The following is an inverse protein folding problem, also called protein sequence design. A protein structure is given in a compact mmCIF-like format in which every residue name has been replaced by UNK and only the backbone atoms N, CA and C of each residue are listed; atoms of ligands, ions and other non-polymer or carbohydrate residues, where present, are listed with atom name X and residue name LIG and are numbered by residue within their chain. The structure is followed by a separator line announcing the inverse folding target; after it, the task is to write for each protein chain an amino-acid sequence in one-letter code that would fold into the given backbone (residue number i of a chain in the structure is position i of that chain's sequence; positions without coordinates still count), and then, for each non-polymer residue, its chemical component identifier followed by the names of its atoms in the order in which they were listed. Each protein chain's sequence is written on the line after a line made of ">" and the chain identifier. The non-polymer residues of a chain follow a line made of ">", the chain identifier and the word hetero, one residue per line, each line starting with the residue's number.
data_IF_292745138386
#
_entry.id   IF_292745138386
#
_cell.length_a   1.000
_cell.length_b   1.000
_cell.length_c   1.000
_cell.angle_alpha   90.00
_cell.angle_beta   90.00
_cell.angle_gamma   90.00
#
_symmetry.space_group_name_H-M   'P 1'
#
loop_
_entity.id
_entity.type
_entity.pdbx_description
1 polymer ?
#
# COMPACT_ATOMS: atom_id res chain seq x y z
N UNK A 1 -6.73 4.74 7.66
CA UNK A 1 -6.05 5.27 7.30
C UNK A 1 -4.60 4.89 8.40
N UNK A 2 -3.42 4.74 8.51
CA UNK A 2 -2.76 4.36 9.36
C UNK A 2 -1.41 5.28 9.41
N UNK A 3 -0.72 5.36 10.89
CA UNK A 3 0.70 5.90 10.93
C UNK A 3 1.73 5.35 12.06
N UNK A 4 2.79 5.18 10.87
CA UNK A 4 3.34 4.04 11.75
C UNK A 4 4.26 4.61 13.03
N UNK A 5 4.05 6.23 12.70
CA UNK A 5 5.01 6.61 13.89
C UNK A 5 4.55 6.70 14.98
N UNK A 6 2.90 6.82 15.15
CA UNK A 6 2.08 6.61 16.37
C UNK A 6 1.66 4.97 16.96
N UNK A 7 1.45 4.38 15.68
CA UNK A 7 1.37 2.76 15.94
C UNK A 7 -0.16 2.79 15.60
N UNK A 8 -1.14 3.68 15.21
CA UNK A 8 -2.07 4.14 15.46
C UNK A 8 -2.82 4.68 14.04
N UNK A 9 -4.50 3.96 13.79
CA UNK A 9 -5.19 4.86 12.94
C UNK A 9 -5.51 6.32 13.15
N UNK A 10 -5.35 6.75 12.15
CA UNK A 10 -5.40 8.67 11.91
C UNK A 10 -7.16 8.53 12.01
N UNK A 11 -7.33 9.43 12.46
CA UNK A 11 -8.76 10.12 12.77
C UNK A 11 -9.21 10.89 11.73
N UNK A 12 -10.07 10.94 10.69
CA UNK A 12 -10.77 12.23 10.15
C UNK A 12 -9.97 11.93 8.66
N UNK A 13 -9.19 11.13 8.53
CA UNK A 13 -8.79 10.71 7.16
C UNK A 13 -10.20 10.78 6.11
N UNK A 14 -10.18 11.09 5.18
CA UNK A 14 -11.45 10.95 4.28
C UNK A 14 -10.46 10.80 2.64
N UNK A 15 -10.75 11.26 1.64
CA UNK A 15 -10.51 10.99 0.50
C UNK A 15 -10.81 12.38 -0.01
N UNK A 16 -11.44 13.02 0.42
CA UNK A 16 -11.13 14.89 0.03
C UNK A 16 -10.53 15.30 1.05
N UNK A 17 -9.74 15.11 1.98
CA UNK A 17 -8.55 15.56 2.46
C UNK A 17 -7.26 14.67 2.43
N UNK A 18 -7.44 13.74 2.21
CA UNK A 18 -6.14 12.15 2.10
C UNK A 18 -5.04 12.86 1.63
N UNK A 19 -5.59 13.54 0.73
CA UNK A 19 -3.91 13.77 -0.20
C UNK A 19 -3.37 14.98 -0.08
N UNK A 20 -3.90 16.16 1.17
CA UNK A 20 -3.36 17.25 1.54
C UNK A 20 -2.82 16.97 2.97
N UNK A 21 -2.75 15.88 3.72
CA UNK A 21 -2.40 15.23 4.57
C UNK A 21 -1.49 14.94 4.97
N UNK A 22 -0.39 14.66 6.26
CA UNK A 22 1.03 14.44 6.34
C UNK A 22 1.22 13.53 7.44
N UNK A 23 -0.01 13.21 7.82
CA UNK A 23 -0.17 12.33 9.44
C UNK A 23 -0.61 11.18 9.13
N UNK A 24 -1.25 10.45 8.16
CA UNK A 24 -1.41 9.18 7.80
C UNK A 24 0.29 8.45 6.58
N UNK A 25 0.22 7.37 7.00
CA UNK A 25 1.73 6.62 5.94
C UNK A 25 1.35 5.43 4.80
N UNK A 26 -0.07 5.03 5.14
CA UNK A 26 -0.14 3.85 4.80
C UNK A 26 -1.66 3.65 4.96
N UNK A 27 -2.80 3.10 3.85
CA UNK A 27 -4.14 2.71 4.07
C UNK A 27 -4.68 1.56 3.23
N UNK A 28 -5.38 0.91 3.98
CA UNK A 28 -5.72 -0.41 2.71
C UNK A 28 -7.27 -0.04 2.54
N UNK A 29 -8.05 -0.79 1.52
CA UNK A 29 -9.05 -0.99 0.71
C UNK A 29 -9.02 -2.51 0.25
N UNK A 30 -9.59 -3.27 1.24
CA UNK A 30 -9.62 -4.76 1.09
C UNK A 30 -7.93 -5.22 1.06
N UNK A 31 -7.68 -5.93 -0.47
CA UNK A 31 -5.72 -6.28 -0.35
C UNK A 31 -5.21 -5.25 -1.61
N UNK A 32 -6.21 -3.73 -1.48
CA UNK A 32 -5.37 -2.83 -2.36
C UNK A 32 -4.88 -1.66 -1.39
N UNK A 33 -3.52 -1.61 -1.96
CA UNK A 33 -2.90 -0.39 -0.79
C UNK A 33 -2.27 0.89 -1.21
N UNK A 34 -2.35 1.65 -0.94
CA UNK A 34 -1.22 3.33 -0.85
C UNK A 34 -0.76 3.70 0.15
N UNK A 35 0.46 4.07 -0.22
CA UNK A 35 0.95 5.21 0.56
C UNK A 35 0.47 6.19 0.16
N UNK A 36 1.09 7.34 1.50
CA UNK A 36 0.94 8.58 1.19
C UNK A 36 2.26 9.09 0.15
N UNK A 37 2.04 9.06 -1.15
CA UNK A 37 2.47 9.62 -1.91
C UNK A 37 1.72 9.68 -2.90
N UNK A 38 2.58 10.05 -4.43
CA UNK A 38 1.91 10.39 -6.01
C UNK A 38 0.08 10.77 -5.63
N UNK A 39 -0.33 10.03 -6.73
CA UNK A 39 -1.62 10.64 -7.03
C UNK A 39 -2.54 10.33 -5.47
N UNK A 40 -2.04 9.56 -4.15
CA UNK A 40 -2.75 9.59 -2.80
C UNK A 40 -2.33 10.40 -1.97
N UNK A 41 -1.38 10.73 -2.19
CA UNK A 41 -0.62 12.22 -1.23
C UNK A 41 0.45 12.69 -1.21
N UNK A 42 0.66 13.61 -0.69
CA UNK A 42 2.08 14.94 -0.68
C UNK A 42 3.34 14.57 -0.13
N UNK A 43 3.04 13.52 0.76
CA UNK A 43 3.83 13.06 1.14
C UNK A 43 5.07 12.44 0.59
N UNK A 44 6.29 12.35 1.27
CA UNK A 44 7.67 11.67 0.73
C UNK A 44 7.33 9.81 0.43
N UNK A 45 6.03 9.26 0.72
CA UNK A 45 6.12 7.85 0.63
C UNK A 45 6.19 7.00 -0.76
N UNK A 46 6.28 5.62 -0.44
CA UNK A 46 6.40 4.85 -1.13
C UNK A 46 6.35 3.02 -0.98
N UNK A 47 6.58 2.53 -1.37
CA UNK A 47 7.05 1.20 -1.19
C UNK A 47 7.83 0.53 -2.07
N UNK A 48 8.63 -0.48 -1.90
CA UNK A 48 9.65 -1.43 -2.62
C UNK A 48 9.73 -2.70 -2.48
N UNK A 49 9.17 -3.69 -2.93
CA UNK A 49 9.13 -5.07 -2.81
C UNK A 49 10.49 -5.71 -2.98
N UNK A 50 10.75 -6.10 -1.61
CA UNK A 50 12.24 -7.05 -1.75
C UNK A 50 12.23 -8.73 -2.40
N UNK A 51 13.62 -9.09 -2.56
CA UNK A 51 13.59 -10.55 -2.57
C UNK A 51 13.78 -11.50 -1.64
N UNK A 52 13.51 -11.11 -0.38
CA UNK A 52 13.83 -11.59 0.85
C UNK A 52 12.52 -11.73 1.57
N UNK A 53 12.34 -13.02 1.91
CA UNK A 53 11.23 -13.52 2.86
C UNK A 53 11.60 -13.50 4.33
N UNK A 54 12.47 -13.12 4.91
CA UNK A 54 12.44 -12.25 6.36
C UNK A 54 13.03 -11.25 6.66
N UNK A 55 12.08 -10.63 7.82
CA UNK A 55 12.64 -8.95 7.97
C UNK A 55 13.81 -8.81 8.55
N UNK A 56 14.70 -9.88 9.08
CA UNK A 56 16.30 -10.42 9.38
C UNK A 56 17.07 -9.82 7.96
N UNK A 57 16.68 -10.36 6.97
CA UNK A 57 17.66 -10.50 5.76
C UNK A 57 17.57 -8.93 5.07
N UNK A 58 16.59 -8.04 5.24
CA UNK A 58 16.42 -6.89 5.23
C UNK A 58 16.96 -6.11 6.52
N UNK A 59 18.52 -5.97 6.25
CA UNK A 59 19.33 -5.18 7.34
C UNK A 59 19.49 -3.65 7.11
N UNK A 60 18.76 -3.40 5.72
CA UNK A 60 19.24 -1.89 5.25
C UNK A 60 18.24 -1.63 4.43
N UNK A 61 17.50 -0.23 4.17
CA UNK A 61 16.21 -0.10 3.65
C UNK A 61 17.03 0.29 2.06
N UNK A 62 16.70 -0.59 1.13
CA UNK A 62 16.92 -0.01 -0.34
C UNK A 62 17.14 1.68 -0.47
N UNK A 63 17.65 2.12 -1.03
CA UNK A 63 18.28 3.43 -1.33
C UNK A 63 17.78 3.91 -2.35
N UNK A 64 16.95 3.10 -3.53
CA UNK A 64 15.74 3.35 -4.52
C UNK A 64 15.09 2.12 -4.65
N UNK A 65 14.33 2.50 -5.69
CA UNK A 65 12.72 1.54 -6.04
C UNK A 65 11.63 1.87 -5.86
N UNK A 66 11.81 2.57 -4.23
CA UNK A 66 10.42 2.96 -4.29
C UNK A 66 9.31 3.58 -5.46
N UNK A 67 8.43 2.77 -5.36
CA UNK A 67 7.26 3.21 -6.64
C UNK A 67 6.30 3.82 -5.40
N UNK A 68 6.01 5.11 -6.39
CA UNK A 68 4.75 6.04 -5.63
C UNK A 68 3.39 5.28 -6.35
N UNK A 69 2.55 5.88 -5.82
CA UNK A 69 0.98 5.56 -5.85
C UNK A 69 0.68 6.24 -7.27
N UNK A 70 -0.27 5.38 -8.00
CA UNK A 70 -0.93 5.61 -9.38
C UNK A 70 -2.04 4.99 -9.25
N UNK A 71 -2.50 5.66 -10.42
CA UNK A 71 -4.39 5.20 -10.61
C UNK A 71 -4.29 3.83 -11.00
N UNK A 72 -4.53 2.65 -10.32
CA UNK A 72 -5.45 1.67 -10.21
C UNK A 72 -6.22 1.42 -10.34
N UNK A 73 -6.82 -0.11 -10.93
CA UNK A 73 -8.02 -0.24 -10.97
C UNK A 73 -8.69 -1.67 -9.82
N UNK A 74 -9.37 -1.15 -9.13
CA UNK A 74 -10.03 -1.96 -7.91
C UNK A 74 -11.18 -2.96 -8.63
N UNK A 75 -11.31 -4.43 -8.54
CA UNK A 75 -12.55 -5.14 -9.03
C UNK A 75 -12.86 -5.11 -7.56
N UNK A 76 -14.58 -5.58 -7.93
CA UNK A 76 -15.47 -5.90 -6.76
C UNK A 76 -16.64 -6.64 -7.63
N UNK A 77 -17.31 -7.49 -6.51
CA UNK A 77 -18.14 -7.89 -7.18
C UNK A 77 -19.47 -7.18 -6.34
N UNK A 78 -21.02 -7.42 -7.13
CA UNK A 78 -21.80 -6.81 -6.99
C UNK A 78 -23.13 -7.17 -8.47
N UNK A 79 -24.30 -7.90 -7.29
CA UNK A 79 -25.12 -8.01 -8.13
C UNK A 79 -25.23 -9.43 -9.08
N UNK A 80 -23.87 -10.03 -8.67
CA UNK A 80 -23.62 -11.61 -9.45
C UNK A 80 -22.63 -10.89 -10.98
N UNK A 81 -22.03 -9.85 -10.52
CA UNK A 81 -21.64 -9.34 -12.12
C UNK A 81 -20.12 -8.68 -11.19
N UNK A 82 -18.88 -8.79 -11.67
CA UNK A 82 -17.39 -8.01 -11.88
C UNK A 82 -18.02 -6.68 -11.77
N UNK A 83 -17.57 -5.71 -11.03
CA UNK A 83 -17.37 -4.31 -11.08
C UNK A 83 -15.97 -4.14 -11.10
N UNK A 84 -15.97 -2.67 -11.58
CA UNK A 84 -14.68 -2.17 -11.54
C UNK A 84 -14.64 -0.44 -11.17
N UNK A 85 -13.62 -0.58 -10.32
CA UNK A 85 -13.78 0.82 -10.21
C UNK A 85 -12.27 1.78 -9.89
N UNK A 86 -11.86 3.34 -10.62
CA UNK A 86 -10.31 3.53 -10.74
C UNK A 86 -10.54 4.45 -9.09
N UNK A 87 -9.34 3.76 -8.27
CA UNK A 87 -8.86 4.63 -7.36
C UNK A 87 -6.83 4.80 -7.20
N UNK A 88 -6.47 5.27 -6.36
CA UNK A 88 -4.80 5.98 -6.36
C UNK A 88 -4.73 4.37 -5.23
N UNK A 89 -3.27 3.85 -5.57
CA UNK A 89 -2.69 3.13 -4.64
C UNK A 89 -1.41 2.45 -5.13
N UNK A 90 -0.71 1.82 -4.57
CA UNK A 90 0.72 1.47 -4.78
C UNK A 90 1.17 -0.40 -5.41
N UNK A 91 1.50 -0.13 -6.31
CA UNK A 91 1.59 -1.19 -7.62
C UNK A 91 2.13 -2.39 -6.86
N UNK A 92 3.88 -2.24 -6.27
CA UNK A 92 4.86 -2.98 -5.87
C UNK A 92 3.48 -3.37 -4.41
N UNK A 93 3.11 -2.85 -3.40
CA UNK A 93 2.63 -3.23 -2.21
C UNK A 93 1.08 -4.40 -2.94
N UNK A 94 0.68 -3.93 -4.16
CA UNK A 94 -0.47 -4.67 -4.13
C UNK A 94 -0.09 -6.07 -5.13
N UNK A 95 1.08 -6.44 -5.17
CA UNK A 95 1.70 -7.92 -5.12
C UNK A 95 1.68 -8.65 -3.89
N UNK A 96 1.48 -8.16 -2.64
CA UNK A 96 1.81 -8.78 -1.51
C UNK A 96 0.85 -10.28 -1.31
N UNK A 97 -0.71 -10.05 -2.21
CA UNK A 97 -1.75 -10.66 -2.29
C UNK A 97 -2.03 -10.83 -4.00
N UNK A 98 -2.54 -11.88 -4.23
CA UNK A 98 -2.90 -12.39 -5.59
C UNK A 98 -3.92 -12.85 -5.51
N UNK A 99 -5.14 -12.45 -5.91
CA UNK A 99 -6.47 -13.16 -6.07
C UNK A 99 -6.74 -13.61 -7.29
N UNK A 100 -7.28 -14.66 -7.35
CA UNK A 100 -7.65 -15.18 -7.90
C UNK A 100 -8.72 -16.46 -8.22
N UNK A 101 -9.33 -16.84 -9.44
CA UNK A 101 -11.03 -17.65 -9.25
C UNK A 101 -11.78 -17.35 -10.49
N UNK A 102 -12.87 -18.60 -10.86
CA UNK A 102 -13.31 -19.32 -9.61
C UNK A 102 -12.96 -20.73 -9.57
N UNK A 103 -12.88 -21.00 -8.31
CA UNK A 103 -13.35 -20.69 -7.10
C UNK A 103 -11.87 -19.55 -6.39
N UNK A 104 -12.56 -18.57 -5.66
CA UNK A 104 -11.88 -17.28 -5.21
C UNK A 104 -10.62 -18.32 -4.69
N UNK A 105 -9.22 -18.04 -4.31
CA UNK A 105 -7.87 -17.83 -4.08
C UNK A 105 -7.44 -16.59 -4.07
N UNK A 106 -6.66 -17.08 -2.87
CA UNK A 106 -5.53 -15.90 -2.16
C UNK A 106 -4.37 -16.10 -2.35
N UNK A 107 -3.21 -15.68 -3.12
CA UNK A 107 -1.94 -16.16 -2.40
C UNK A 107 -0.90 -15.14 -2.15
N UNK A 108 -0.50 -14.88 -0.90
CA UNK A 108 0.37 -14.08 -0.12
C UNK A 108 1.64 -14.75 -1.23
N UNK A 109 2.31 -12.86 -1.20
CA UNK A 109 3.49 -13.31 -1.59
C UNK A 109 4.80 -12.86 -0.34
N UNK A 110 5.49 -13.77 0.12
CA UNK A 110 6.40 -14.16 1.16
C UNK A 110 7.55 -12.73 1.00
N UNK A 111 7.76 -12.39 0.45
CA UNK A 111 8.94 -11.40 0.32
C UNK A 111 8.14 -10.28 1.30
N UNK A 112 9.20 -9.63 1.83
CA UNK A 112 9.16 -8.22 2.66
C UNK A 112 9.20 -7.33 1.74
N UNK A 113 8.50 -6.25 2.32
CA UNK A 113 8.11 -5.01 1.52
C UNK A 113 8.84 -3.79 2.43
N UNK A 114 9.76 -2.76 1.90
CA UNK A 114 9.84 -1.43 2.62
C UNK A 114 8.49 -0.17 2.38
N UNK A 115 8.43 -0.01 3.10
CA UNK A 115 7.44 1.62 2.86
C UNK A 115 8.05 2.49 3.27
N UNK A 116 8.69 3.29 2.45
CA UNK A 116 8.77 4.78 2.65
C UNK A 116 7.64 5.56 3.34
N UNK A 117 7.65 5.94 4.30
CA UNK A 117 6.65 6.98 5.50
C UNK A 117 6.38 8.64 4.48
N UNK A 118 5.24 9.10 4.83
CA UNK A 118 4.76 10.66 4.46
C UNK A 118 6.41 11.22 5.07
N UNK A 119 7.02 11.25 6.21
CA UNK A 119 8.12 11.86 6.63
C UNK A 119 9.14 11.40 6.10
N UNK A 120 9.26 10.25 5.14
CA UNK A 120 10.61 9.86 4.41
C UNK A 120 11.70 8.71 5.20
N UNK A 121 11.09 8.40 6.60
CA UNK A 121 11.40 7.07 7.53
C UNK A 121 11.13 5.84 6.77
N UNK A 122 11.44 4.30 7.44
CA UNK A 122 11.51 3.20 6.46
C UNK A 122 10.58 2.36 7.57
N UNK A 123 9.85 1.24 7.11
CA UNK A 123 9.48 0.36 8.09
C UNK A 123 9.01 -0.91 6.99
N UNK A 124 9.77 -2.32 7.50
CA UNK A 124 8.91 -3.21 6.99
C UNK A 124 7.91 -4.12 7.26
N UNK A 125 7.73 -4.44 5.83
CA UNK A 125 6.14 -5.04 5.98
C UNK A 125 6.27 -6.14 5.20
N UNK A 126 5.08 -7.44 5.23
CA UNK A 126 4.36 -8.34 4.71
C UNK A 126 3.23 -7.70 3.67
#
# INVERSE_FOLDING_TARGET
>A
YFSFATGAEVSGVTEENRATRTDWDIAFNRFYMRTNSGLSGKGKGGAVETDKANFSDVAEAPADGYVTDVEITMNGFANGKVTTSKTSGNVALNKAVRFSGPPPTYTLNDHVFVVRTADGKYVKVI
#
